data_IF_164703240416
#
_entry.id   IF_164703240416
#
_cell.length_a   1.000
_cell.length_b   1.000
_cell.length_c   1.000
_cell.angle_alpha   90.00
_cell.angle_beta   90.00
_cell.angle_gamma   90.00
#
_symmetry.space_group_name_H-M   'P 1'
#
loop_
_entity.id
_entity.type
_entity.pdbx_description
1 polymer ?
#
# COMPACT_ATOMS: atom_id res chain seq x y z
N UNK A 1 -43.01 7.57 57.04
CA UNK A 1 -41.75 7.94 57.41
C UNK A 1 -40.56 7.43 56.97
N UNK A 2 -39.85 9.07 56.26
CA UNK A 2 -38.46 9.08 55.41
C UNK A 2 -38.53 8.43 54.43
N UNK A 3 -38.84 9.01 53.07
CA UNK A 3 -37.74 10.04 52.54
C UNK A 3 -36.96 9.71 51.63
N UNK A 4 -36.09 9.72 50.62
CA UNK A 4 -34.98 9.65 49.84
C UNK A 4 -34.38 8.72 48.89
N UNK A 5 -34.35 8.19 47.47
CA UNK A 5 -34.43 9.68 46.66
C UNK A 5 -33.59 9.31 45.31
N UNK A 6 -34.19 9.72 44.42
CA UNK A 6 -33.94 8.87 42.98
C UNK A 6 -32.71 10.23 42.68
N UNK A 7 -31.51 9.44 42.52
CA UNK A 7 -30.46 9.95 41.81
C UNK A 7 -30.41 9.97 40.70
N UNK A 8 -30.51 10.85 39.58
CA UNK A 8 -30.54 10.85 38.30
C UNK A 8 -28.71 11.31 38.29
N UNK A 9 -28.16 10.40 37.22
CA UNK A 9 -26.56 10.06 37.08
C UNK A 9 -26.88 11.09 35.37
N UNK A 10 -26.40 12.53 36.09
CA UNK A 10 -26.04 13.39 34.83
C UNK A 10 -24.99 12.66 34.29
N UNK A 11 -25.29 13.08 32.53
CA UNK A 11 -24.14 12.73 31.91
C UNK A 11 -23.26 13.85 32.21
N UNK A 12 -22.09 13.79 32.30
CA UNK A 12 -20.80 14.79 31.65
C UNK A 12 -20.38 13.81 30.85
N UNK A 13 -20.47 14.45 29.39
CA UNK A 13 -19.50 14.74 28.38
C UNK A 13 -17.98 14.80 29.03
N UNK A 14 -17.56 13.93 29.48
CA UNK A 14 -15.79 14.18 29.33
C UNK A 14 -14.91 14.65 27.73
N UNK A 15 -14.87 16.08 28.00
CA UNK A 15 -13.76 17.01 27.31
C UNK A 15 -13.08 16.30 27.44
N UNK A 16 -12.08 16.37 25.78
CA UNK A 16 -10.86 15.80 25.26
C UNK A 16 -9.96 16.70 26.50
N UNK A 17 -8.40 16.15 26.72
CA UNK A 17 -7.54 16.80 27.63
C UNK A 17 -6.85 17.88 26.53
N UNK A 18 -6.50 18.56 27.13
CA UNK A 18 -4.97 19.42 27.60
C UNK A 18 -5.13 19.92 25.67
N UNK A 19 -5.42 20.86 25.13
CA UNK A 19 -4.88 22.18 24.38
C UNK A 19 -3.17 22.74 25.24
N UNK A 20 -2.12 21.75 24.84
CA UNK A 20 -1.22 22.72 24.98
C UNK A 20 -1.39 24.53 24.88
N UNK A 21 -1.56 25.21 26.03
CA UNK A 21 -1.53 26.86 26.01
C UNK A 21 -0.35 27.16 25.71
N UNK A 22 0.37 27.24 23.86
CA UNK A 22 1.38 28.15 23.73
C UNK A 22 1.06 28.76 22.49
N UNK A 23 -0.42 28.42 21.58
CA UNK A 23 -0.91 29.56 20.75
C UNK A 23 -2.21 30.26 21.06
N UNK A 24 -2.04 31.11 20.37
CA UNK A 24 -3.27 32.64 20.21
C UNK A 24 -4.30 31.44 19.62
N UNK A 25 -5.80 31.89 19.77
CA UNK A 25 -6.82 31.38 19.13
C UNK A 25 -7.03 32.11 17.56
N UNK A 26 -6.00 33.03 17.08
CA UNK A 26 -5.77 33.21 16.11
C UNK A 26 -4.78 32.82 15.25
N UNK A 27 -3.78 31.99 16.12
CA UNK A 27 -2.87 31.47 15.29
C UNK A 27 -3.27 29.33 15.25
N UNK A 28 -4.14 29.02 15.98
CA UNK A 28 -4.96 28.09 15.78
C UNK A 28 -5.97 27.94 14.90
N UNK A 29 -6.65 29.12 14.65
CA UNK A 29 -7.86 29.48 13.27
C UNK A 29 -6.98 29.10 12.00
N UNK A 30 -5.65 29.54 12.22
CA UNK A 30 -4.96 29.44 10.80
C UNK A 30 -4.46 28.83 10.27
N UNK A 31 -3.58 27.94 11.57
CA UNK A 31 -3.71 26.06 10.96
C UNK A 31 -4.90 25.24 10.70
N UNK A 32 -5.81 25.24 11.22
CA UNK A 32 -7.12 24.73 10.88
C UNK A 32 -7.69 25.18 9.33
N UNK A 33 -7.55 26.36 9.17
CA UNK A 33 -7.89 26.77 7.51
C UNK A 33 -7.16 26.55 6.61
N UNK A 34 -5.51 26.67 6.93
CA UNK A 34 -4.73 25.98 5.99
C UNK A 34 -5.14 24.73 5.90
N UNK A 35 -4.93 23.78 6.88
CA UNK A 35 -5.58 22.29 6.37
C UNK A 35 -6.25 22.06 5.84
N UNK A 36 -7.65 22.66 6.11
CA UNK A 36 -9.26 22.42 4.97
C UNK A 36 -8.23 23.35 4.14
N UNK A 37 -7.33 24.18 2.91
CA UNK A 37 -7.43 24.14 1.94
C UNK A 37 -5.77 23.18 1.47
N UNK A 38 -5.39 22.90 2.11
CA UNK A 38 -4.53 21.43 1.96
C UNK A 38 -4.85 20.32 1.36
N UNK A 39 -6.27 19.99 2.24
CA UNK A 39 -7.05 18.53 1.97
C UNK A 39 -8.12 18.90 1.07
N UNK A 40 -8.63 20.52 0.08
CA UNK A 40 -9.27 20.81 -0.90
C UNK A 40 -8.11 20.64 -1.81
N UNK A 41 -6.74 20.92 -1.75
CA UNK A 41 -5.96 20.98 -3.13
C UNK A 41 -5.66 19.55 -3.22
N UNK A 42 -5.32 18.44 -2.22
CA UNK A 42 -4.78 17.31 -2.40
C UNK A 42 -6.15 16.52 -2.85
N UNK A 43 -7.59 16.61 -2.75
CA UNK A 43 -8.33 16.34 -3.32
C UNK A 43 -8.86 16.63 -4.72
N UNK A 44 -8.33 17.53 -5.01
CA UNK A 44 -8.37 18.31 -6.62
C UNK A 44 -6.84 18.00 -7.31
N UNK A 45 -5.85 17.10 -6.60
CA UNK A 45 -4.68 15.92 -7.13
C UNK A 45 -5.32 15.27 -7.63
N UNK A 46 -6.51 14.47 -7.09
CA UNK A 46 -7.31 13.11 -7.14
C UNK A 46 -6.70 11.79 -5.74
N UNK A 47 -6.24 12.35 -4.81
CA UNK A 47 -6.41 11.76 -3.56
C UNK A 47 -7.82 12.18 -2.35
N UNK A 48 -8.84 12.99 -3.27
CA UNK A 48 -9.93 12.60 -2.89
C UNK A 48 -10.31 11.11 -2.47
N UNK A 49 -11.32 11.24 -1.35
CA UNK A 49 -12.33 9.36 -1.40
C UNK A 49 -12.95 8.98 -2.50
N UNK A 50 -13.91 10.00 -3.10
CA UNK A 50 -14.13 9.53 -4.34
C UNK A 50 -14.14 8.79 -5.50
N UNK A 51 -12.51 9.82 -5.55
CA UNK A 51 -11.56 9.00 -6.95
C UNK A 51 -10.85 7.29 -6.30
N UNK A 52 -10.67 7.67 -5.31
CA UNK A 52 -9.65 6.56 -4.58
C UNK A 52 -10.78 5.37 -4.59
N UNK A 53 -11.72 5.72 -4.55
CA UNK A 53 -12.80 4.04 -3.88
C UNK A 53 -13.14 3.87 -5.43
N UNK A 54 -12.96 4.95 -6.31
CA UNK A 54 -13.46 4.17 -8.11
C UNK A 54 -12.22 3.45 -8.39
N UNK A 55 -10.92 3.94 -8.14
CA UNK A 55 -9.88 2.91 -8.81
C UNK A 55 -9.70 2.07 -7.80
N UNK A 56 -9.99 1.88 -6.70
CA UNK A 56 -10.19 0.33 -5.60
C UNK A 56 -10.79 -0.43 -6.14
N UNK A 57 -12.23 -0.07 -6.93
CA UNK A 57 -13.16 -1.04 -7.26
C UNK A 57 -13.04 -1.77 -9.02
N UNK A 58 -12.01 -0.66 -9.52
CA UNK A 58 -11.73 -0.95 -10.61
C UNK A 58 -10.49 -2.43 -10.89
N UNK A 59 -9.14 -1.78 -9.97
CA UNK A 59 -8.38 -2.82 -9.96
C UNK A 59 -8.65 -4.02 -9.45
N UNK A 60 -9.89 -3.88 -8.41
CA UNK A 60 -10.98 -5.27 -7.96
C UNK A 60 -11.20 -6.10 -9.30
N UNK A 61 -12.25 -5.05 -9.80
CA UNK A 61 -12.70 -5.48 -11.14
C UNK A 61 -12.00 -6.21 -12.57
N UNK A 62 -10.46 -5.64 -12.50
CA UNK A 62 -9.83 -6.73 -13.33
C UNK A 62 -9.30 -7.92 -12.49
N UNK A 63 -8.74 -7.54 -11.00
CA UNK A 63 -8.20 -8.93 -10.56
C UNK A 63 -9.41 -10.20 -10.44
N UNK A 64 -10.71 -9.89 -10.12
CA UNK A 64 -11.57 -10.62 -10.44
C UNK A 64 -11.56 -10.86 -11.93
N UNK A 65 -11.44 -10.64 -13.47
CA UNK A 65 -11.37 -10.90 -14.12
C UNK A 65 -10.75 -11.78 -14.83
N UNK A 66 -9.61 -11.48 -14.40
CA UNK A 66 -8.05 -12.28 -14.35
C UNK A 66 -8.13 -13.65 -13.81
N UNK A 67 -8.63 -13.34 -12.56
CA UNK A 67 -8.54 -15.09 -11.28
C UNK A 67 -9.53 -16.03 -12.17
N UNK A 68 -10.73 -15.88 -12.84
CA UNK A 68 -11.35 -16.73 -13.59
C UNK A 68 -10.95 -17.05 -14.83
N UNK A 69 -9.46 -16.76 -15.18
CA UNK A 69 -9.10 -17.08 -16.60
C UNK A 69 -7.63 -17.97 -16.24
N UNK A 70 -7.40 -18.01 -14.94
CA UNK A 70 -6.15 -18.77 -14.57
C UNK A 70 -5.87 -20.00 -13.70
N UNK A 71 -5.77 -20.91 -14.28
CA UNK A 71 -5.69 -21.75 -13.36
C UNK A 71 -5.29 -22.61 -12.26
N UNK A 72 -4.01 -21.55 -11.91
CA UNK A 72 -2.62 -22.61 -11.58
C UNK A 72 -2.29 -21.19 -10.71
N UNK A 73 -2.99 -19.82 -10.83
CA UNK A 73 -2.07 -18.95 -9.87
C UNK A 73 -3.22 -17.76 -9.72
N UNK A 74 -4.04 -16.84 -9.03
CA UNK A 74 -4.37 -15.70 -8.83
C UNK A 74 -3.53 -14.65 -9.08
N UNK A 75 -3.86 -13.70 -9.91
CA UNK A 75 -3.30 -12.58 -9.90
C UNK A 75 -3.80 -11.17 -8.96
N UNK A 76 -3.14 -10.47 -7.87
CA UNK A 76 -3.92 -9.57 -6.92
C UNK A 76 -3.00 -8.35 -6.83
N UNK A 77 -4.18 -7.19 -7.52
CA UNK A 77 -3.44 -6.03 -7.60
C UNK A 77 -2.90 -5.79 -5.76
N UNK A 78 -1.83 -5.09 -5.69
CA UNK A 78 -0.96 -4.54 -4.49
C UNK A 78 -0.77 -3.23 -4.77
N UNK A 79 -0.19 -2.57 -3.62
CA UNK A 79 0.56 -1.53 -3.02
C UNK A 79 -0.56 -0.39 -3.09
N UNK A 80 0.42 0.68 -3.89
CA UNK A 80 -0.36 1.91 -4.01
C UNK A 80 -1.79 1.90 -4.81
N UNK A 81 -2.21 1.28 -5.69
CA UNK A 81 -2.77 1.00 -7.07
C UNK A 81 -3.71 0.27 -6.25
N UNK A 82 -3.40 -0.92 -5.45
CA UNK A 82 -5.06 -1.32 -4.45
C UNK A 82 -5.57 -0.46 -3.41
N UNK A 83 -4.76 0.12 -3.25
CA UNK A 83 -5.15 1.42 -2.21
C UNK A 83 -5.89 2.37 -2.61
N UNK A 84 -5.79 2.44 -3.84
CA UNK A 84 -6.24 3.72 -4.58
C UNK A 84 -5.57 4.97 -4.86
N UNK A 85 -4.21 5.12 -4.12
CA UNK A 85 -3.57 6.14 -3.93
C UNK A 85 -2.74 6.71 -4.75
N UNK A 86 -2.34 6.26 -5.95
CA UNK A 86 -2.27 6.72 -7.24
C UNK A 86 -2.46 6.65 -8.50
N UNK A 87 -2.20 7.43 -9.18
CA UNK A 87 -2.66 7.18 -10.68
C UNK A 87 -2.77 5.63 -11.28
N UNK A 88 -2.66 5.07 -12.43
CA UNK A 88 -2.49 4.62 -13.49
C UNK A 88 -1.17 4.48 -13.83
N UNK A 89 -1.00 5.26 -14.19
CA UNK A 89 0.81 5.87 -15.12
C UNK A 89 1.44 6.28 -13.63
N UNK A 90 0.87 6.79 -13.04
CA UNK A 90 1.95 7.34 -11.45
C UNK A 90 2.52 5.46 -10.76
N UNK A 91 3.72 5.82 -10.33
CA UNK A 91 4.09 4.41 -9.65
C UNK A 91 4.01 3.22 -10.46
N UNK A 92 5.05 2.12 -9.79
CA UNK A 92 5.52 0.91 -10.22
C UNK A 92 3.43 0.26 -9.83
N UNK A 93 3.67 -0.78 -10.90
CA UNK A 93 2.53 -1.67 -10.18
C UNK A 93 2.72 -2.88 -9.71
N UNK A 94 2.76 -3.15 -8.51
CA UNK A 94 2.89 -3.89 -7.49
C UNK A 94 1.63 -4.83 -7.80
N UNK A 95 2.08 -6.58 -7.90
CA UNK A 95 1.35 -7.58 -8.40
C UNK A 95 1.68 -8.84 -7.12
N UNK A 96 1.17 -9.05 -6.72
CA UNK A 96 1.35 -10.45 -5.82
C UNK A 96 0.02 -11.62 -7.00
N UNK A 97 0.89 -12.77 -7.45
CA UNK A 97 0.71 -13.85 -8.05
C UNK A 97 0.80 -15.32 -6.36
N UNK A 98 -0.21 -15.83 -6.54
CA UNK A 98 -0.76 -16.56 -5.41
C UNK A 98 -0.93 -17.86 -6.31
N UNK A 99 -0.25 -18.66 -5.92
CA UNK A 99 -0.15 -19.78 -5.98
C UNK A 99 -0.86 -21.01 -6.01
N UNK A 100 -1.87 -21.59 -6.87
CA UNK A 100 -3.12 -22.50 -6.07
C UNK A 100 -3.13 -23.74 -5.73
N UNK A 101 -1.68 -24.34 -6.10
CA UNK A 101 -1.35 -25.50 -5.77
C UNK A 101 -0.94 -25.99 -4.51
N UNK A 102 -0.70 -24.81 -3.69
CA UNK A 102 0.21 -24.89 -2.17
C UNK A 102 -0.78 -24.26 -1.19
N UNK A 103 -0.90 -25.24 0.07
CA UNK A 103 -1.22 -24.29 1.21
C UNK A 103 -0.53 -24.76 2.27
N UNK A 104 0.02 -23.76 2.77
CA UNK A 104 0.48 -23.55 4.01
C UNK A 104 -0.25 -23.69 5.18
N UNK A 105 -0.22 -24.44 6.49
CA UNK A 105 -0.91 -24.19 7.76
C UNK A 105 -0.38 -24.50 9.03
N UNK A 106 -0.93 -23.81 9.90
CA UNK A 106 -0.38 -24.01 11.00
C UNK A 106 -0.52 -25.57 11.73
N UNK A 107 0.17 -26.10 12.92
CA UNK A 107 0.14 -27.08 13.84
C UNK A 107 -1.57 -27.70 14.34
N UNK A 108 -1.68 -28.36 13.93
CA UNK A 108 -3.49 -28.42 14.44
C UNK A 108 -4.54 -28.89 13.50
N UNK A 109 -4.02 -28.27 12.45
CA UNK A 109 -5.16 -27.82 11.52
C UNK A 109 -5.69 -29.71 10.68
N UNK A 110 -7.02 -29.63 10.72
CA UNK A 110 -7.08 -30.87 9.99
C UNK A 110 -7.11 -31.48 8.49
N UNK A 111 -5.70 -32.14 8.25
CA UNK A 111 -5.51 -32.41 6.81
C UNK A 111 -6.68 -32.59 5.90
N UNK A 112 -7.36 -33.68 6.74
CA UNK A 112 -8.25 -34.38 5.32
C UNK A 112 -9.40 -33.78 5.04
N UNK A 113 -9.40 -32.07 4.89
CA UNK A 113 -10.21 -31.18 5.13
C UNK A 113 -9.72 -30.70 3.49
N UNK A 114 -8.26 -30.97 3.37
CA UNK A 114 -7.61 -30.27 2.13
C UNK A 114 -7.91 -31.25 1.10
N UNK A 115 -8.13 -31.11 -0.09
CA UNK A 115 -7.95 -31.70 -1.27
C UNK A 115 -6.93 -32.30 -1.65
N UNK A 116 -6.54 -33.73 -1.91
CA UNK A 116 -5.67 -34.35 -2.88
C UNK A 116 -4.30 -33.94 -3.39
N UNK A 117 -5.25 -32.90 -4.34
CA UNK A 117 -4.18 -32.26 -5.49
C UNK A 117 -3.64 -31.31 -5.40
N UNK A 118 -3.05 -30.60 -3.91
CA UNK A 118 -2.74 -29.62 -2.98
C UNK A 118 -1.59 -29.72 -2.17
N UNK A 119 -0.05 -29.81 -2.46
CA UNK A 119 0.79 -29.69 -1.84
C UNK A 119 0.44 -29.09 -0.58
N UNK A 120 0.56 -29.78 0.91
CA UNK A 120 0.82 -29.48 2.37
C UNK A 120 1.67 -29.14 2.41
N UNK A 121 2.37 -27.85 3.69
CA UNK A 121 2.82 -27.70 4.02
C UNK A 121 2.71 -26.96 5.64
N UNK A 122 3.15 -27.38 6.85
CA UNK A 122 3.27 -26.88 8.25
C UNK A 122 4.11 -25.34 8.03
N UNK A 123 3.39 -24.99 9.08
CA UNK A 123 4.57 -23.46 9.13
C UNK A 123 5.06 -23.40 10.35
N UNK A 124 6.46 -23.24 10.62
CA UNK A 124 7.26 -23.50 11.60
C UNK A 124 7.77 -22.07 12.10
N UNK A 125 7.05 -21.46 12.95
CA UNK A 125 7.48 -19.83 13.15
C UNK A 125 7.70 -19.77 14.45
N UNK A 126 9.21 -20.54 14.68
CA UNK A 126 9.97 -20.43 15.60
C UNK A 126 11.65 -20.05 15.25
N UNK A 127 11.09 -19.44 14.32
CA UNK A 127 11.80 -18.32 13.87
C UNK A 127 11.72 -16.69 13.81
N UNK A 128 12.40 -15.85 13.24
CA UNK A 128 12.55 -14.25 13.38
C UNK A 128 10.52 -13.98 12.86
N UNK A 129 9.85 -12.99 13.97
CA UNK A 129 8.77 -12.78 13.86
C UNK A 129 7.85 -12.43 12.86
N UNK A 130 6.86 -13.27 12.03
CA UNK A 130 6.31 -12.81 10.98
C UNK A 130 7.16 -13.39 9.46
N UNK A 131 8.17 -13.94 10.18
CA UNK A 131 8.52 -15.33 9.74
C UNK A 131 8.79 -16.50 9.89
N UNK A 132 8.19 -17.98 9.05
CA UNK A 132 8.21 -19.06 9.10
C UNK A 132 9.03 -20.18 8.23
N UNK A 133 9.72 -21.07 8.40
CA UNK A 133 9.86 -22.30 7.82
C UNK A 133 8.88 -23.44 7.81
N UNK A 134 9.02 -23.67 6.50
CA UNK A 134 7.74 -24.90 5.68
C UNK A 134 8.24 -26.32 5.71
N UNK A 135 7.82 -27.00 6.07
CA UNK A 135 7.93 -28.45 6.60
C UNK A 135 6.97 -29.06 5.65
N UNK A 136 7.03 -30.13 4.89
CA UNK A 136 6.31 -31.06 3.32
C UNK A 136 5.43 -31.66 4.96
N UNK A 137 4.31 -32.02 4.68
CA UNK A 137 3.65 -32.76 5.29
C UNK A 137 3.04 -34.09 4.67
N UNK A 138 2.23 -33.11 3.75
CA UNK A 138 1.18 -34.32 2.34
C UNK A 138 2.10 -33.87 1.22
N UNK A 139 2.65 -34.32 0.32
CA UNK A 139 2.84 -34.16 -1.39
C UNK A 139 1.69 -33.87 -2.14
N UNK A 140 1.29 -32.96 -2.87
CA UNK A 140 0.09 -33.05 -3.58
C UNK A 140 0.14 -33.81 -4.77
N UNK A 141 -1.14 -34.28 -5.18
CA UNK A 141 -0.77 -35.57 -6.13
C UNK A 141 -0.68 -34.72 -7.52
N UNK A 142 -0.60 -33.58 -7.87
CA UNK A 142 -0.18 -33.01 -8.82
C UNK A 142 1.59 -32.53 -8.28
N UNK A 143 2.39 -32.81 -9.63
CA UNK A 143 3.83 -32.34 -8.74
C UNK A 143 4.05 -31.31 -10.15
N UNK A 144 4.01 -30.10 -9.12
CA UNK A 144 4.43 -28.88 -9.53
C UNK A 144 6.31 -28.46 -9.65
N UNK A 145 6.89 -28.86 -11.14
CA UNK A 145 7.57 -28.78 -10.88
C UNK A 145 8.78 -27.55 -9.65
N UNK A 146 8.44 -26.48 -9.92
CA UNK A 146 8.39 -25.27 -9.59
C UNK A 146 8.49 -26.01 -7.54
N UNK A 147 7.96 -26.61 -6.62
CA UNK A 147 7.29 -27.02 -5.90
C UNK A 147 8.95 -28.36 -5.94
N UNK A 148 8.95 -29.19 -6.38
CA UNK A 148 9.68 -30.34 -6.29
C UNK A 148 11.03 -30.00 -6.51
N UNK A 149 11.48 -28.85 -7.25
CA UNK A 149 12.73 -28.32 -7.15
C UNK A 149 13.37 -27.33 -6.13
N UNK A 150 12.09 -26.94 -5.53
CA UNK A 150 12.76 -26.50 -3.96
C UNK A 150 12.92 -26.50 -2.95
N UNK A 151 12.34 -28.50 -2.83
CA UNK A 151 12.24 -29.18 -1.52
C UNK A 151 14.04 -29.39 -1.35
N UNK A 152 13.98 -29.69 -0.11
CA UNK A 152 15.50 -30.09 0.51
C UNK A 152 15.57 -30.52 1.69
N UNK A 153 16.07 -32.23 2.05
CA UNK A 153 16.43 -32.47 3.14
C UNK A 153 16.78 -31.78 4.14
N UNK A 154 16.53 -31.90 5.56
CA UNK A 154 17.54 -31.05 6.67
C UNK A 154 18.14 -31.69 6.90
N UNK A 155 18.87 -33.42 6.51
CA UNK A 155 19.63 -34.42 6.95
C UNK A 155 19.00 -34.84 8.47
N UNK A 156 17.87 -35.15 8.62
CA UNK A 156 17.06 -35.78 10.34
C UNK A 156 15.69 -35.99 9.50
N UNK A 157 15.60 -36.38 8.36
CA UNK A 157 14.64 -36.68 7.25
C UNK A 157 13.11 -36.22 7.39
N UNK A 158 13.19 -34.61 7.84
CA UNK A 158 11.91 -33.56 7.26
C UNK A 158 12.39 -33.13 5.49
N UNK A 159 11.42 -33.01 4.86
CA UNK A 159 11.74 -32.30 3.78
C UNK A 159 11.16 -30.63 3.99
N UNK A 160 11.90 -29.89 3.83
CA UNK A 160 11.70 -28.49 3.91
C UNK A 160 11.31 -27.52 2.25
N UNK A 161 10.29 -26.82 2.18
CA UNK A 161 10.66 -25.86 0.86
C UNK A 161 11.67 -24.59 1.35
N UNK A 162 12.96 -24.40 0.67
CA UNK A 162 13.44 -23.02 0.03
C UNK A 162 13.19 -22.56 -0.19
N UNK A 163 13.26 -20.92 0.52
CA UNK A 163 12.44 -19.94 -0.08
C UNK A 163 12.92 -19.55 -1.31
N UNK A 164 14.11 -19.72 -1.31
CA UNK A 164 15.68 -18.43 -2.41
C UNK A 164 15.40 -20.17 -3.98
N UNK A 165 15.55 -21.49 -3.64
CA UNK A 165 15.57 -22.29 -4.59
C UNK A 165 14.02 -21.85 -5.40
N UNK A 166 12.84 -22.00 -4.79
CA UNK A 166 11.38 -21.62 -5.09
C UNK A 166 11.01 -20.12 -5.84
N UNK A 167 12.07 -18.92 -5.19
CA UNK A 167 11.93 -17.76 -5.99
C UNK A 167 12.73 -17.52 -7.40
N UNK A 168 14.01 -18.72 -6.78
CA UNK A 168 14.67 -18.65 -8.59
C UNK A 168 13.45 -19.80 -9.45
N UNK A 169 13.23 -20.64 -9.28
CA UNK A 169 12.88 -21.46 -10.42
C UNK A 169 11.30 -20.63 -10.46
N UNK A 170 10.15 -19.99 -9.87
CA UNK A 170 9.60 -18.98 -10.33
C UNK A 170 10.36 -17.75 -11.02
N UNK A 171 10.68 -17.20 -11.08
CA UNK A 171 11.91 -15.84 -11.90
C UNK A 171 12.12 -16.32 -13.28
N UNK A 172 12.65 -17.71 -13.62
CA UNK A 172 12.78 -18.67 -14.39
C UNK A 172 11.54 -18.37 -15.35
N UNK A 173 10.11 -18.75 -15.27
CA UNK A 173 8.79 -18.54 -15.42
C UNK A 173 8.78 -16.79 -16.86
N UNK A 174 9.38 -15.80 -16.06
CA UNK A 174 9.14 -14.68 -16.45
C UNK A 174 9.97 -14.11 -17.31
N UNK A 175 11.03 -14.51 -17.26
CA UNK A 175 12.40 -14.56 -18.19
C UNK A 175 12.77 -14.38 -19.61
N UNK A 176 11.40 -15.49 -19.54
CA UNK A 176 11.18 -15.50 -21.32
C UNK A 176 10.24 -15.36 -21.89
N UNK A 177 9.60 -14.38 -21.26
CA UNK A 177 8.92 -13.07 -21.92
C UNK A 177 8.74 -11.58 -21.78
N UNK A 178 9.17 -10.92 -20.85
CA UNK A 178 9.32 -9.83 -20.54
C UNK A 178 11.28 -8.99 -20.68
N UNK A 179 10.86 -8.15 -20.92
CA UNK A 179 12.42 -7.58 -20.82
C UNK A 179 12.95 -7.40 -19.14
N UNK A 180 13.75 -8.42 -18.58
CA UNK A 180 13.67 -7.87 -17.42
C UNK A 180 14.78 -7.23 -17.21
N UNK A 181 14.89 -5.97 -16.92
CA UNK A 181 15.79 -4.55 -16.65
C UNK A 181 16.85 -4.33 -14.82
N UNK A 182 16.24 -5.11 -14.36
CA UNK A 182 16.78 -4.42 -12.82
C UNK A 182 17.38 -5.94 -12.49
N UNK A 183 18.38 -5.70 -11.32
CA UNK A 183 18.90 -6.82 -10.18
C UNK A 183 17.77 -6.96 -9.40
N UNK A 184 17.30 -8.04 -8.77
CA UNK A 184 16.26 -8.33 -8.06
C UNK A 184 16.54 -7.76 -6.53
N UNK A 185 15.45 -6.98 -6.06
CA UNK A 185 15.46 -6.61 -4.67
C UNK A 185 14.66 -7.13 -3.93
N UNK A 186 14.88 -8.54 -3.02
CA UNK A 186 13.66 -8.63 -2.27
C UNK A 186 13.13 -9.95 -3.02
N UNK A 187 11.69 -10.29 -2.76
CA UNK A 187 10.87 -11.33 -3.16
C UNK A 187 10.13 -10.30 -4.52
N UNK A 188 10.21 -9.62 -4.93
CA UNK A 188 9.76 -9.38 -6.46
C UNK A 188 11.12 -9.33 -7.35
N UNK A 189 10.26 -9.58 -8.75
CA UNK A 189 10.80 -9.90 -10.03
C UNK A 189 10.05 -8.37 -10.62
N UNK A 190 11.19 -7.70 -11.05
CA UNK A 190 10.54 -6.53 -11.79
C UNK A 190 10.81 -6.75 -13.14
N UNK A 191 9.54 -6.12 -13.73
CA UNK A 191 9.36 -6.09 -15.37
C UNK A 191 8.85 -4.78 -15.83
N UNK A 192 8.84 -5.29 -17.07
CA UNK A 192 8.06 -3.51 -17.98
C UNK A 192 6.54 -4.25 -18.90
N UNK A 193 5.78 -3.85 -18.48
CA UNK A 193 4.36 -3.36 -19.27
C UNK A 193 4.58 -3.20 -20.25
N UNK A 194 4.52 -3.19 -22.01
CA UNK A 194 4.44 -2.49 -23.02
C UNK A 194 5.47 -1.27 -23.04
N UNK A 195 6.87 -1.35 -22.66
CA UNK A 195 8.20 -0.81 -22.76
C UNK A 195 7.93 0.86 -21.59
N UNK A 196 6.68 1.32 -21.24
CA UNK A 196 6.60 2.48 -20.37
C UNK A 196 6.33 1.93 -18.48
N UNK A 197 5.64 0.72 -18.10
CA UNK A 197 4.82 0.52 -17.24
C UNK A 197 5.56 -0.33 -16.42
N UNK A 198 6.35 -0.04 -15.56
CA UNK A 198 7.23 -0.82 -14.24
C UNK A 198 6.05 -1.49 -13.51
N UNK A 199 6.65 -3.18 -13.30
CA UNK A 199 5.70 -3.97 -12.76
C UNK A 199 6.14 -4.55 -11.62
N UNK A 200 6.35 -5.10 -10.25
CA UNK A 200 6.66 -5.69 -9.44
C UNK A 200 6.13 -6.69 -9.14
N UNK A 201 6.42 -8.16 -9.87
CA UNK A 201 5.39 -9.26 -9.62
C UNK A 201 6.10 -9.84 -8.39
N UNK A 202 5.46 -10.23 -7.03
CA UNK A 202 5.67 -10.71 -6.47
C UNK A 202 4.86 -12.49 -5.86
N UNK A 203 5.44 -13.76 -6.30
CA UNK A 203 4.96 -14.92 -5.99
C UNK A 203 4.85 -15.16 -4.61
N UNK A 204 3.65 -15.60 -4.15
CA UNK A 204 2.78 -16.42 -2.54
C UNK A 204 2.47 -17.66 -2.66
N UNK A 205 2.70 -17.76 -1.31
CA UNK A 205 1.68 -18.96 -1.17
C UNK A 205 0.94 -18.98 -0.36
N UNK A 206 -0.42 -19.37 -0.30
CA UNK A 206 -1.52 -19.26 0.62
C UNK A 206 -1.47 -20.02 2.15
N UNK A 207 -1.37 -19.13 2.81
CA UNK A 207 -1.47 -19.59 4.31
C UNK A 207 -2.94 -19.48 5.31
N UNK A 208 -2.91 -20.58 5.95
CA UNK A 208 -4.17 -20.83 7.12
C UNK A 208 -3.17 -20.64 8.06
N UNK A 209 -3.52 -19.32 8.81
CA UNK A 209 -2.92 -19.07 10.04
C UNK A 209 -4.05 -18.42 11.20
N UNK A 210 -4.67 -19.21 11.47
CA UNK A 210 -5.94 -18.70 12.48
C UNK A 210 -5.31 -18.21 13.71
N UNK A 211 -4.38 -18.75 14.44
CA UNK A 211 -4.05 -18.07 15.54
C UNK A 211 -2.98 -16.92 15.65
N UNK A 212 -2.34 -16.23 14.34
CA UNK A 212 -2.04 -15.30 14.24
C UNK A 212 -3.08 -14.26 14.10
N UNK A 213 -3.98 -14.03 13.25
CA UNK A 213 -5.04 -13.34 12.94
C UNK A 213 -6.03 -13.31 14.19
N UNK A 214 -6.09 -14.11 14.79
CA UNK A 214 -6.71 -13.86 16.10
C UNK A 214 -6.42 -13.54 16.69
N UNK A 215 -5.58 -13.60 17.61
CA UNK A 215 -4.14 -12.48 18.15
C UNK A 215 -4.45 -11.26 17.75
N UNK A 216 -4.61 -10.94 16.69
CA UNK A 216 -4.61 -9.86 15.86
C UNK A 216 -5.90 -9.22 15.93
N UNK A 217 -6.99 -10.28 16.00
CA UNK A 217 -7.98 -9.78 15.89
C UNK A 217 -9.02 -9.23 17.44
N UNK A 218 -8.12 -9.95 18.22
CA UNK A 218 -8.62 -9.79 19.74
C UNK A 218 -7.81 -8.41 20.82
N UNK A 219 -6.98 -7.99 20.00
CA UNK A 219 -6.42 -6.41 20.38
C UNK A 219 -7.86 -5.42 20.86
N UNK A 220 -7.82 -5.16 22.00
CA UNK A 220 -8.25 -3.75 22.45
C UNK A 220 -8.60 -2.27 21.74
N UNK A 221 -9.49 -2.30 20.87
CA UNK A 221 -9.50 -0.81 19.60
C UNK A 221 -10.72 -0.65 19.74
N UNK A 222 -10.98 0.45 18.78
CA UNK A 222 -11.81 1.29 18.56
C UNK A 222 -11.81 1.04 17.16
N UNK A 223 -10.84 1.18 16.48
CA UNK A 223 -10.67 1.53 15.08
C UNK A 223 -9.56 0.06 14.75
N UNK A 224 -10.31 -0.53 13.29
CA UNK A 224 -11.18 -0.55 12.86
C UNK A 224 -12.78 -1.12 13.46
N UNK A 225 -13.99 -1.01 13.19
CA UNK A 225 -14.67 -1.75 13.18
C UNK A 225 -14.97 -3.05 13.78
N UNK A 226 -15.61 -3.54 14.61
CA UNK A 226 -15.82 -5.15 14.82
C UNK A 226 -15.72 -5.95 13.26
N UNK A 227 -16.81 -5.22 12.18
CA UNK A 227 -17.22 -5.81 11.13
C UNK A 227 -15.89 -5.33 10.36
N UNK A 228 -15.07 -5.35 9.93
CA UNK A 228 -13.75 -4.77 9.54
C UNK A 228 -12.67 -5.57 10.08
N UNK A 229 -12.45 -5.92 11.34
CA UNK A 229 -11.38 -6.63 11.91
C UNK A 229 -12.36 -8.59 11.33
N UNK A 230 -13.37 -8.99 11.47
CA UNK A 230 -13.71 -9.75 11.24
C UNK A 230 -13.95 -10.39 9.60
N UNK A 231 -13.71 -9.36 8.71
CA UNK A 231 -13.77 -9.11 6.89
C UNK A 231 -12.28 -9.27 7.09
N UNK A 232 -11.12 -9.03 7.64
CA UNK A 232 -9.77 -8.87 7.59
C UNK A 232 -9.38 -10.37 7.72
N UNK A 233 -10.11 -10.87 8.90
CA UNK A 233 -10.01 -12.26 9.56
C UNK A 233 -10.30 -13.94 8.41
N UNK A 234 -10.94 -13.01 7.79
CA UNK A 234 -11.69 -13.54 6.75
C UNK A 234 -11.02 -14.08 5.55
N UNK A 235 -10.52 -12.62 4.83
CA UNK A 235 -9.41 -12.61 4.18
C UNK A 235 -8.07 -13.74 4.06
N UNK A 236 -7.77 -13.64 3.07
CA UNK A 236 -6.33 -14.08 2.51
C UNK A 236 -5.14 -14.29 3.45
N UNK A 237 -4.62 -14.92 3.97
CA UNK A 237 -3.33 -14.81 4.33
C UNK A 237 -2.19 -15.19 3.46
N UNK A 238 -0.83 -14.59 3.19
CA UNK A 238 0.45 -15.20 2.21
C UNK A 238 1.25 -15.59 2.55
N UNK A 239 2.13 -15.97 2.01
CA UNK A 239 3.89 -16.10 2.13
C UNK A 239 4.53 -15.92 1.12
N UNK A 240 5.21 -15.00 1.24
CA UNK A 240 6.46 -14.53 -0.25
C UNK A 240 7.76 -15.23 0.21
N UNK A 241 8.58 -15.75 -0.97
CA UNK A 241 9.93 -16.19 -0.65
C UNK A 241 10.83 -15.47 -0.65
N UNK A 242 11.08 -14.90 0.82
CA UNK A 242 11.75 -13.72 1.49
C UNK A 242 12.13 -14.42 2.82
N UNK A 243 13.28 -14.34 3.51
CA UNK A 243 13.73 -14.46 4.81
C UNK A 243 14.40 -13.30 5.33
N UNK A 244 14.24 -13.42 6.58
CA UNK A 244 14.73 -12.33 7.19
C UNK A 244 16.22 -11.88 7.09
N UNK A 245 16.70 -11.03 6.88
CA UNK A 245 17.66 -10.37 6.45
C UNK A 245 18.99 -10.96 7.69
N UNK A 246 18.79 -10.78 8.67
CA UNK A 246 19.86 -10.94 10.00
C UNK A 246 19.64 -12.58 10.26
N UNK A 247 19.04 -13.39 9.51
CA UNK A 247 18.93 -14.95 9.50
C UNK A 247 19.95 -15.56 8.89
N UNK A 248 20.44 -16.74 9.86
CA UNK A 248 21.11 -17.27 9.21
C UNK A 248 20.58 -18.52 8.34
N UNK A 249 19.61 -18.54 8.30
CA UNK A 249 18.58 -19.53 7.79
C UNK A 249 17.56 -18.81 6.56
N UNK A 250 17.77 -17.68 6.11
CA UNK A 250 16.78 -16.43 5.05
C UNK A 250 16.82 -17.49 4.29
N UNK A 251 17.81 -18.33 3.54
CA UNK A 251 16.95 -19.00 2.10
C UNK A 251 16.34 -20.22 2.44
N UNK A 252 15.78 -20.47 3.65
CA UNK A 252 14.90 -21.22 3.79
C UNK A 252 13.34 -20.97 4.82
N UNK A 253 13.58 -19.43 4.63
CA UNK A 253 12.36 -19.01 5.50
C UNK A 253 11.80 -17.66 4.79
N UNK A 254 10.06 -18.18 4.58
CA UNK A 254 8.96 -17.20 4.59
C UNK A 254 9.07 -16.39 5.22
N UNK A 255 8.10 -15.30 4.25
CA UNK A 255 7.37 -14.50 5.20
C UNK A 255 6.18 -13.96 5.00
N UNK A 256 5.74 -13.92 5.95
CA UNK A 256 4.13 -13.61 6.35
C UNK A 256 3.75 -12.24 5.16
N UNK A 257 2.73 -12.12 4.86
CA UNK A 257 2.08 -10.87 4.38
C UNK A 257 -0.06 -11.20 4.13
N UNK A 258 -0.17 -9.87 4.43
CA UNK A 258 -1.45 -9.94 4.40
C UNK A 258 -1.90 -8.94 3.61
N UNK A 259 -1.88 -9.02 2.41
CA UNK A 259 -1.79 -7.95 1.57
C UNK A 259 -3.15 -7.30 1.42
N UNK A 260 -4.73 -8.68 1.10
CA UNK A 260 -5.65 -7.94 1.19
C UNK A 260 -6.34 -7.54 2.08
N UNK A 261 -6.45 -8.10 3.62
CA UNK A 261 -6.27 -7.59 4.57
C UNK A 261 -6.08 -5.72 4.80
N UNK A 262 -4.72 -6.06 5.14
CA UNK A 262 -3.91 -4.36 4.94
C UNK A 262 -4.70 -3.16 3.51
N UNK A 263 -5.12 -3.93 2.41
CA UNK A 263 -5.57 -2.76 1.53
C UNK A 263 -7.08 -2.85 2.36
N UNK A 264 -7.74 -3.93 2.55
CA UNK A 264 -8.79 -3.61 3.14
C UNK A 264 -8.90 -2.71 4.57
N UNK A 265 -7.94 -2.72 5.10
CA UNK A 265 -7.91 -1.54 6.07
C UNK A 265 -7.73 -0.59 5.93
N UNK A 266 -6.69 0.13 4.27
CA UNK A 266 -6.48 1.49 3.86
C UNK A 266 -7.47 1.72 3.61
N UNK A 267 -8.58 0.65 2.86
CA UNK A 267 -9.85 1.21 2.04
C UNK A 267 -10.68 1.89 3.40
N UNK A 268 -10.57 1.59 4.98
CA UNK A 268 -11.59 1.70 6.05
C UNK A 268 -10.42 2.84 6.79
N UNK A 269 -9.71 3.52 6.47
CA UNK A 269 -9.68 4.92 7.10
C UNK A 269 -10.52 6.17 6.10
N UNK A 270 -10.46 7.22 7.18
CA UNK A 270 -10.97 8.19 6.48
C UNK A 270 -10.62 9.22 5.67
N UNK A 271 -10.97 9.81 5.04
CA UNK A 271 -10.70 11.28 3.89
C UNK A 271 -9.39 11.79 4.76
N UNK A 272 -9.03 12.24 6.32
CA UNK A 272 -7.95 12.96 6.32
C UNK A 272 -7.17 12.19 6.84
N UNK A 273 -7.20 11.04 7.27
CA UNK A 273 -5.98 9.60 7.78
C UNK A 273 -5.35 9.75 6.40
N UNK A 274 -6.35 9.03 5.33
CA UNK A 274 -5.72 8.94 3.78
C UNK A 274 -5.10 9.75 3.54
N UNK A 275 -5.39 11.20 3.63
CA UNK A 275 -4.64 12.51 3.26
C UNK A 275 -3.15 12.18 3.82
N UNK A 276 -3.60 12.49 5.23
CA UNK A 276 -2.01 12.17 5.95
C UNK A 276 -0.76 11.07 5.49
N UNK A 277 -1.87 9.53 5.42
CA UNK A 277 -0.98 8.59 4.81
C UNK A 277 -0.11 9.22 3.26
N UNK A 278 -1.08 9.80 2.74
CA UNK A 278 -0.42 10.60 1.26
C UNK A 278 0.67 11.76 1.33
N UNK A 279 0.40 11.85 1.81
CA UNK A 279 1.38 13.66 2.23
C UNK A 279 2.99 12.78 3.12
N UNK A 280 2.96 11.64 3.94
CA UNK A 280 3.91 11.41 4.55
C UNK A 280 4.62 10.00 3.52
N UNK A 281 3.96 9.91 2.45
CA UNK A 281 4.45 9.08 1.76
C UNK A 281 5.44 10.04 0.53
N UNK A 282 4.58 11.47 0.19
CA UNK A 282 5.33 12.39 0.05
C UNK A 282 6.78 12.77 0.53
N UNK A 283 6.56 13.05 1.41
CA UNK A 283 8.04 13.40 2.62
C UNK A 283 8.69 12.41 2.59
N UNK A 284 8.63 11.09 2.65
CA UNK A 284 9.75 10.16 2.57
C UNK A 284 9.94 9.92 0.96
N UNK A 285 9.52 10.24 -0.11
CA UNK A 285 9.80 10.27 -1.40
C UNK A 285 10.79 11.51 -1.51
N UNK A 286 9.99 12.74 -1.60
CA UNK A 286 10.51 13.72 -2.23
C UNK A 286 11.49 14.16 -1.20
N UNK A 287 11.50 14.49 0.01
CA UNK A 287 12.31 15.41 0.99
C UNK A 287 13.66 14.24 1.66
N UNK A 288 12.76 13.25 1.99
CA UNK A 288 14.02 11.77 2.67
C UNK A 288 14.87 11.22 1.44
N UNK A 289 13.94 10.98 0.45
CA UNK A 289 14.57 10.17 -0.62
C UNK A 289 15.57 9.15 -0.68
N UNK A 290 15.20 8.27 0.58
CA UNK A 290 15.57 6.59 0.93
C UNK A 290 16.41 6.10 -0.53
N UNK A 291 17.91 5.15 -0.58
CA UNK A 291 18.25 4.95 -1.84
C UNK A 291 18.10 2.85 -1.44
N UNK A 292 18.19 2.52 -0.66
CA UNK A 292 18.23 1.46 0.01
C UNK A 292 17.33 0.67 0.70
N UNK A 293 16.14 1.29 0.46
CA UNK A 293 14.32 0.73 0.86
C UNK A 293 14.79 0.86 2.56
N UNK A 294 15.64 2.02 3.13
CA UNK A 294 15.74 2.14 4.72
C UNK A 294 14.63 2.55 5.48
N UNK A 295 13.81 3.29 4.59
CA UNK A 295 12.17 3.33 5.40
C UNK A 295 11.54 3.30 3.78
N UNK A 296 10.57 2.60 4.24
CA UNK A 296 9.29 2.69 2.88
C UNK A 296 8.06 3.09 2.58
N UNK A 297 7.66 3.03 1.83
CA UNK A 297 5.76 3.22 2.14
C UNK A 297 5.45 2.34 2.66
N UNK A 298 5.76 1.44 3.09
CA UNK A 298 5.51 0.38 4.07
C UNK A 298 5.60 0.60 5.51
N UNK A 299 6.47 1.51 5.74
CA UNK A 299 6.72 1.93 6.90
C UNK A 299 5.60 3.02 7.88
N UNK A 300 5.36 3.75 6.30
CA UNK A 300 4.20 4.54 6.58
C UNK A 300 3.18 4.65 6.77
N UNK A 301 2.69 3.06 5.74
CA UNK A 301 1.37 2.99 6.12
C UNK A 301 1.03 2.23 7.62
N UNK A 302 2.01 1.30 8.13
CA UNK A 302 1.70 1.04 9.32
C UNK A 302 2.07 2.15 10.59
N UNK A 303 2.66 3.26 10.49
CA UNK A 303 2.72 4.82 10.90
C UNK A 303 0.79 4.85 11.04
N UNK A 304 0.70 5.08 10.05
CA UNK A 304 -0.82 5.38 9.83
C UNK A 304 -1.92 4.67 10.12
N UNK A 305 -1.61 2.90 10.25
CA UNK A 305 -2.70 2.33 11.22
C UNK A 305 -2.21 1.98 12.26
N UNK A 306 -1.21 2.34 12.77
CA UNK A 306 -1.37 2.54 14.40
C UNK A 306 -1.83 3.95 14.95
N UNK A 307 -1.59 4.84 14.37
CA UNK A 307 -2.19 6.29 14.41
C UNK A 307 -3.60 6.35 14.03
N UNK A 308 -4.00 5.35 13.76
CA UNK A 308 -5.70 5.17 13.92
C UNK A 308 -6.50 4.35 14.87
N UNK A 309 -5.57 3.13 15.04
CA UNK A 309 -5.98 2.17 16.34
C UNK A 309 -6.23 3.00 17.90
N UNK A 310 -4.93 3.67 17.85
CA UNK A 310 -4.59 4.45 18.52
C UNK A 310 -5.50 5.72 19.05
N UNK A 311 -6.11 6.33 18.45
CA UNK A 311 -6.58 7.28 18.69
C UNK A 311 -7.99 7.23 18.32
N UNK A 312 -9.11 8.17 19.17
CA UNK A 312 -10.28 8.05 18.52
C UNK A 312 -10.56 8.73 17.01
N UNK A 313 -11.57 8.23 16.64
CA UNK A 313 -12.07 8.33 15.19
C UNK A 313 -12.43 9.97 14.67
N UNK A 314 -12.68 10.61 15.43
CA UNK A 314 -13.50 11.68 15.56
C UNK A 314 -12.68 12.77 15.82
N UNK A 315 -11.53 12.96 16.10
CA UNK A 315 -10.22 13.75 16.30
C UNK A 315 -9.73 14.01 14.90
N UNK A 316 -10.07 12.71 13.48
CA UNK A 316 -9.91 12.71 12.30
C UNK A 316 -10.53 13.56 11.64
N UNK A 317 -10.40 14.91 11.43
CA UNK A 317 -10.99 15.92 10.80
C UNK A 317 -10.49 16.61 9.73
N UNK A 318 -10.18 17.37 8.51
CA UNK A 318 -10.13 18.07 7.51
C UNK A 318 -9.11 19.59 8.48
N UNK A 319 -9.87 20.01 9.75
CA UNK A 319 -8.98 21.10 10.25
C UNK A 319 -8.01 20.27 10.83
N UNK A 320 -8.00 19.72 11.46
CA UNK A 320 -7.14 18.91 11.97
C UNK A 320 -5.72 18.16 11.73
N UNK A 321 -5.72 18.04 10.01
CA UNK A 321 -4.86 17.72 9.32
C UNK A 321 -3.47 17.83 9.70
N UNK A 322 -3.17 19.12 9.73
CA UNK A 322 -1.43 19.57 10.09
C UNK A 322 -1.05 18.70 11.20
N UNK A 323 -1.80 18.68 12.17
CA UNK A 323 -1.44 18.07 13.80
C UNK A 323 -1.53 16.36 13.42
N UNK A 324 -2.47 16.17 12.72
CA UNK A 324 -2.17 14.42 12.33
C UNK A 324 -1.06 14.45 11.66
N UNK A 325 -0.27 15.07 10.41
CA UNK A 325 0.51 15.20 9.62
C UNK A 325 1.82 15.44 10.57
N UNK A 326 2.00 16.22 11.74
CA UNK A 326 2.74 16.45 12.51
C UNK A 326 3.22 15.29 13.01
N UNK A 327 1.94 14.44 14.03
CA UNK A 327 2.04 13.88 14.48
C UNK A 327 2.69 12.01 14.28
N UNK A 328 2.64 11.89 12.63
CA UNK A 328 2.85 11.27 11.72
C UNK A 328 4.47 11.44 11.62
N UNK A 329 5.06 12.55 11.75
CA UNK A 329 6.43 13.02 11.39
C UNK A 329 7.01 12.43 12.35
N UNK A 330 6.54 13.08 13.81
CA UNK A 330 7.04 12.49 14.96
C UNK A 330 7.18 10.71 15.09
N UNK A 331 5.99 10.43 14.76
CA UNK A 331 6.17 8.67 14.90
C UNK A 331 7.45 8.20 13.51
N UNK A 332 7.38 8.53 12.50
CA UNK A 332 8.58 8.57 11.65
C UNK A 332 9.78 8.67 12.25
N UNK A 333 10.19 10.10 12.82
CA UNK A 333 11.23 10.30 13.65
C UNK A 333 11.67 9.56 14.91
N UNK A 334 10.61 8.58 15.76
CA UNK A 334 10.55 7.85 16.48
C UNK A 334 11.14 6.48 15.70
N UNK A 335 10.07 6.28 15.19
CA UNK A 335 10.91 4.54 14.11
C UNK A 335 12.28 4.62 13.47
N UNK A 336 13.03 5.79 13.22
CA UNK A 336 14.52 6.11 12.87
C UNK A 336 15.11 6.04 13.63
N UNK A 337 14.89 6.95 14.66
CA UNK A 337 15.86 7.20 15.72
C UNK A 337 16.37 5.54 16.81
N UNK A 338 15.03 5.10 16.72
CA UNK A 338 14.94 3.87 17.65
C UNK A 338 15.17 2.69 16.75
N UNK A 339 15.55 2.67 15.69
CA UNK A 339 15.27 1.46 14.76
C UNK A 339 14.28 0.55 15.15
N UNK A 340 12.88 1.24 15.20
CA UNK A 340 11.68 0.40 15.62
C UNK A 340 10.09 0.74 15.12
N UNK A 341 9.70 -0.33 14.22
CA UNK A 341 8.44 0.14 14.17
C UNK A 341 7.98 -1.15 13.84
N UNK A 342 6.97 -1.21 14.85
CA UNK A 342 5.84 -2.93 14.77
C UNK A 342 5.04 -2.99 13.73
N UNK A 343 5.28 -4.11 13.13
CA UNK A 343 4.38 -4.28 11.93
C UNK A 343 3.17 -5.03 12.49
N UNK A 344 1.59 -3.63 11.91
CA UNK A 344 0.40 -3.73 12.00
C UNK A 344 -0.51 -4.87 12.64
N UNK A 345 -0.11 -5.99 11.19
CA UNK A 345 -0.71 -7.17 11.64
C UNK A 345 -0.09 -7.92 12.30
N UNK A 346 0.84 -8.67 12.72
CA UNK A 346 2.04 -9.24 13.27
C UNK A 346 2.78 -8.18 14.51
N UNK A 347 2.54 -7.32 15.43
CA UNK A 347 3.29 -6.74 15.96
C UNK A 347 4.70 -6.67 16.36
N UNK A 348 5.05 -8.01 16.79
CA UNK A 348 6.50 -8.58 16.98
C UNK A 348 7.50 -8.46 16.06
N UNK A 349 6.74 -8.11 14.97
CA UNK A 349 7.76 -8.13 13.40
C UNK A 349 8.19 -6.77 13.39
N UNK A 350 9.59 -6.44 14.02
CA UNK A 350 10.35 -5.17 13.25
C UNK A 350 10.55 -5.26 12.40
N UNK A 351 9.85 -3.64 11.24
CA UNK A 351 10.34 -3.44 10.25
C UNK A 351 11.26 -2.83 9.88
N UNK A 352 11.69 -2.41 10.92
CA UNK A 352 13.27 -1.67 10.63
C UNK A 352 13.82 -1.91 10.72
N UNK A 353 14.37 -3.29 11.56
CA UNK A 353 15.15 -4.18 12.52
C UNK A 353 16.49 -4.72 11.07
N UNK A 354 16.02 -4.85 9.97
CA UNK A 354 16.46 -5.00 9.05
C UNK A 354 16.93 -4.04 7.43
N UNK A 355 16.16 -2.91 7.85
CA UNK A 355 16.51 -1.65 7.14
C UNK A 355 18.07 -0.68 6.78
N UNK A 356 19.16 -1.85 7.10
CA UNK A 356 20.46 -1.32 7.21
C UNK A 356 20.87 0.17 6.98
N UNK A 357 20.09 1.21 7.55
CA UNK A 357 20.18 2.26 8.02
C UNK A 357 21.37 2.60 8.79
N UNK A 358 22.38 3.21 8.17
CA UNK A 358 23.64 3.83 8.52
C UNK A 358 23.76 5.18 9.44
N UNK A 359 24.20 4.85 10.26
CA UNK A 359 24.49 6.44 11.76
C UNK A 359 23.89 7.43 11.13
N UNK A 360 25.26 8.09 10.13
CA UNK A 360 24.95 9.06 9.27
C UNK A 360 23.74 9.58 8.49
N UNK A 361 23.08 8.55 7.92
CA UNK A 361 22.09 8.88 7.39
C UNK A 361 20.96 8.86 8.65
N UNK A 362 20.40 8.14 9.51
CA UNK A 362 19.94 8.11 10.70
C UNK A 362 19.98 9.43 11.16
N UNK A 363 20.98 9.88 11.33
CA UNK A 363 21.19 11.18 11.77
C UNK A 363 20.80 12.36 11.07
N UNK A 364 21.37 12.61 9.69
CA UNK A 364 20.71 13.49 9.04
C UNK A 364 18.78 13.46 8.87
N UNK A 365 18.51 12.13 8.39
CA UNK A 365 16.66 12.26 8.59
C UNK A 365 16.33 12.41 9.72
N UNK A 366 16.72 12.09 10.96
CA UNK A 366 16.14 12.80 12.67
C UNK A 366 16.33 14.51 12.26
N UNK A 367 17.43 15.25 11.93
CA UNK A 367 17.53 16.49 11.65
C UNK A 367 16.70 16.81 10.73
N UNK A 368 16.78 16.73 9.77
CA UNK A 368 15.58 16.45 8.50
C UNK A 368 14.32 16.76 9.25
N UNK A 369 13.78 15.51 9.44
CA UNK A 369 12.58 15.47 10.56
C UNK A 369 12.15 16.36 11.08
N UNK A 370 13.25 16.71 12.30
CA UNK A 370 13.01 17.72 13.20
C UNK A 370 12.82 18.68 12.93
N UNK A 371 13.89 19.69 11.52
CA UNK A 371 13.13 21.06 10.83
C UNK A 371 11.88 20.97 9.92
N UNK A 372 11.57 19.69 9.54
CA UNK A 372 10.51 19.83 8.85
C UNK A 372 8.97 20.15 10.04
N UNK A 373 9.23 19.76 11.40
CA UNK A 373 8.73 19.47 12.17
C UNK A 373 8.48 21.57 12.95
N UNK A 374 9.46 21.86 12.79
CA UNK A 374 9.79 23.26 13.81
C UNK A 374 9.29 24.24 12.22
N UNK A 375 9.72 23.79 11.63
CA UNK A 375 8.55 24.65 10.29
C UNK A 375 7.52 24.69 10.57
N UNK A 376 6.29 23.26 10.86
CA UNK A 376 4.78 23.55 11.07
C UNK A 376 4.71 23.86 9.66
N UNK A 377 3.70 24.59 9.26
CA UNK A 377 2.96 24.47 7.84
C UNK A 377 3.62 24.20 6.88
N UNK A 378 4.43 24.79 6.70
CA UNK A 378 5.64 25.50 5.73
C UNK A 378 6.61 24.15 5.31
N UNK A 379 6.06 23.15 5.81
CA UNK A 379 6.75 21.81 5.11
C UNK A 379 6.34 21.46 4.04
N UNK A 380 5.19 21.89 3.79
CA UNK A 380 4.07 21.72 2.61
C UNK A 380 4.64 22.23 1.02
N UNK A 381 5.23 23.78 1.41
CA UNK A 381 6.18 23.93 0.74
C UNK A 381 7.46 23.27 -0.16
N UNK A 382 8.19 22.05 0.54
CA UNK A 382 8.68 21.34 0.37
C UNK A 382 8.73 20.60 -0.74
N UNK A 383 7.20 19.93 -0.53
CA UNK A 383 6.83 18.98 -1.63
C UNK A 383 6.40 19.90 -3.34
N UNK A 384 7.19 19.34 -3.88
CA UNK A 384 6.78 20.17 -5.35
C UNK A 384 5.57 19.71 -5.71
N UNK A 385 4.89 18.73 -5.97
CA UNK A 385 3.81 18.48 -6.11
C UNK A 385 2.57 19.38 -5.56
N UNK A 386 2.69 19.50 -4.14
CA UNK A 386 1.53 20.14 -4.00
C UNK A 386 1.99 21.97 -3.63
N UNK A 387 3.17 21.95 -3.62
CA UNK A 387 3.87 23.78 -4.47
C UNK A 387 3.32 23.99 -5.34
N UNK A 388 3.30 23.49 -6.38
CA UNK A 388 2.78 23.95 -7.82
C UNK A 388 1.34 23.86 -7.61
N UNK A 389 0.41 22.63 -6.89
CA UNK A 389 -0.84 23.07 -7.19
C UNK A 389 -1.27 23.91 -6.07
N UNK A 390 -0.41 25.01 -5.02
CA UNK A 390 -1.31 25.77 -4.37
C UNK A 390 -0.96 27.38 -5.19
N UNK A 391 0.06 27.30 -5.86
CA UNK A 391 0.43 28.63 -7.59
C UNK A 391 -0.71 28.21 -8.12
N UNK A 392 -1.00 26.93 -8.64
CA UNK A 392 -2.04 26.89 -10.03
C UNK A 392 -3.04 27.70 -9.41
N UNK A 393 -4.18 28.39 -10.54
CA UNK A 393 -5.49 28.83 -9.71
C UNK A 393 -6.22 28.02 -9.99
N UNK A 394 -7.60 28.10 -8.89
CA UNK A 394 -8.44 27.10 -8.55
C UNK A 394 -9.26 26.23 -10.11
N UNK A 395 -9.22 26.99 -10.95
CA UNK A 395 -10.16 26.57 -11.94
C UNK A 395 -9.31 25.95 -13.00
N UNK A 396 -8.20 25.90 -13.51
CA UNK A 396 -7.43 25.33 -13.99
C UNK A 396 -7.03 23.89 -13.27
N UNK A 397 -7.09 24.05 -11.87
CA UNK A 397 -6.53 22.86 -11.30
C UNK A 397 -8.15 21.92 -11.16
N UNK A 398 -9.21 21.96 -11.09
CA UNK A 398 -9.99 21.82 -11.10
C UNK A 398 -10.44 21.11 -12.87
N UNK A 399 -10.30 21.49 -13.47
CA UNK A 399 -10.53 21.02 -14.71
C UNK A 399 -9.27 19.96 -15.17
N UNK A 400 -8.18 20.10 -14.68
CA UNK A 400 -7.03 18.92 -14.83
C UNK A 400 -7.10 17.57 -14.04
N UNK A 401 -7.75 18.42 -13.00
CA UNK A 401 -8.02 16.68 -12.31
C UNK A 401 -9.05 16.46 -12.89
N UNK A 402 -10.26 16.77 -13.27
CA UNK A 402 -11.41 16.26 -13.76
C UNK A 402 -10.94 15.17 -15.16
N UNK A 403 -10.54 16.24 -15.87
CA UNK A 403 -9.80 15.33 -17.44
C UNK A 403 -8.82 14.15 -17.21
N UNK A 404 -7.78 14.70 -15.97
CA UNK A 404 -7.44 13.40 -15.87
C UNK A 404 -8.04 12.04 -15.07
N UNK A 405 -8.76 12.47 -14.29
CA UNK A 405 -9.85 11.21 -13.55
C UNK A 405 -10.89 10.70 -14.86
N UNK A 406 -11.33 11.50 -15.96
CA UNK A 406 -11.91 10.67 -17.25
C UNK A 406 -10.69 9.78 -17.84
N UNK A 407 -9.52 10.28 -17.92
CA UNK A 407 -8.66 9.47 -18.95
C UNK A 407 -8.08 8.54 -18.25
N UNK A 408 -7.94 8.25 -17.13
CA UNK A 408 -7.96 7.53 -15.90
C UNK A 408 -8.80 6.46 -16.10
N UNK A 409 -9.94 6.94 -16.07
CA UNK A 409 -11.47 5.94 -15.78
C UNK A 409 -11.57 5.37 -17.12
N UNK A 410 -11.27 5.92 -18.46
CA UNK A 410 -11.43 5.43 -20.00
C UNK A 410 -10.13 4.85 -19.66
N UNK A 411 -8.81 4.56 -19.06
CA UNK A 411 -8.22 3.57 -19.55
C UNK A 411 -8.28 2.21 -18.89
N UNK A 412 -8.82 2.60 -17.80
CA UNK A 412 -9.19 1.29 -16.67
C UNK A 412 -10.40 0.59 -17.22
N UNK A 413 -11.29 1.44 -17.49
CA UNK A 413 -12.43 0.57 -18.66
C UNK A 413 -11.63 -0.03 -19.75
N UNK A 414 -10.76 0.63 -20.66
CA UNK A 414 -10.78 -0.47 -21.77
C UNK A 414 -9.66 -1.24 -21.24
N UNK A 415 -8.82 -1.37 -20.16
CA UNK A 415 -8.47 -2.59 -19.96
C UNK A 415 -9.50 -3.27 -19.41
N UNK A 416 -10.03 -3.42 -18.37
CA UNK A 416 -11.56 -3.92 -18.05
C UNK A 416 -12.40 -4.54 -19.02
N UNK A 417 -12.25 -3.89 -20.34
CA UNK A 417 -12.93 -4.75 -21.53
C UNK A 417 -11.85 -5.32 -22.71
N UNK A 418 -10.82 -5.31 -22.50
CA UNK A 418 -10.21 -6.00 -22.99
C UNK A 418 -9.96 -7.48 -22.06
N UNK A 419 -9.79 -7.10 -20.91
CA UNK A 419 -9.11 -8.39 -20.18
C UNK A 419 -11.11 -9.22 -20.44
N UNK A 420 -12.14 -8.78 -20.43
CA UNK A 420 -13.55 -9.35 -20.76
C UNK A 420 -13.35 -9.82 -22.80
N UNK A 421 -13.02 -9.70 -23.65
CA UNK A 421 -13.38 -9.52 -24.70
C UNK A 421 -11.77 -10.65 -24.97
N UNK A 422 -11.09 -10.75 -24.44
CA UNK A 422 -9.74 -11.96 -24.68
C UNK A 422 -10.43 -13.50 -24.67
N UNK A 423 -11.02 -13.57 -24.91
CA UNK A 423 -11.65 -15.56 -25.14
C UNK A 423 -10.28 -16.27 -26.02
N UNK A 424 -9.15 -16.38 -25.64
CA UNK A 424 -8.55 -17.77 -25.90
C UNK A 424 -7.74 -17.45 -27.20
N UNK A 425 -8.07 -16.88 -28.01
CA UNK A 425 -7.43 -16.28 -29.26
C UNK A 425 -6.78 -15.29 -29.44
N UNK A 426 -5.24 -15.20 -29.16
CA UNK A 426 -3.93 -14.21 -29.03
C UNK A 426 -4.33 -13.15 -29.43
N UNK A 427 -5.25 -12.18 -30.34
CA UNK A 427 -5.36 -10.87 -30.59
C UNK A 427 -4.48 -10.06 -29.18
N UNK A 428 -3.24 -9.46 -29.67
CA UNK A 428 -2.98 -8.76 -28.90
C UNK A 428 -3.23 -6.96 -29.41
N UNK A 429 -3.82 -7.19 -30.85
CA UNK A 429 -4.15 -6.05 -31.45
C UNK A 429 -4.66 -4.43 -30.99
N UNK A 430 -5.82 -5.18 -29.87
CA UNK A 430 -6.36 -3.73 -29.70
C UNK A 430 -6.09 -3.44 -28.11
N UNK A 431 -4.58 -3.61 -27.78
CA UNK A 431 -4.20 -2.51 -26.41
C UNK A 431 -3.65 -1.36 -27.42
N UNK A 432 -2.68 -1.50 -28.79
CA UNK A 432 -1.99 -0.12 -29.19
C UNK A 432 -3.60 0.56 -30.02
N UNK A 433 -4.23 -0.16 -30.02
CA UNK A 433 -5.18 0.57 -30.55
C UNK A 433 -6.13 1.46 -29.25
N UNK A 434 -6.43 0.94 -28.22
CA UNK A 434 -6.56 2.14 -27.28
C UNK A 434 -5.66 2.53 -26.63
N UNK A 435 -4.34 2.25 -26.31
CA UNK A 435 -3.40 3.49 -26.29
C UNK A 435 -2.81 4.85 -26.84
N UNK A 436 -3.40 4.13 -28.67
CA UNK A 436 -3.50 5.16 -29.22
C UNK A 436 -4.66 6.33 -29.20
N UNK A 437 -5.93 5.41 -28.74
CA UNK A 437 -7.31 6.40 -28.66
C UNK A 437 -7.30 7.09 -27.60
N UNK A 438 -6.68 6.84 -26.53
CA UNK A 438 -6.20 7.89 -24.95
C UNK A 438 -5.42 8.64 -25.36
N UNK A 439 -3.94 8.59 -25.99
CA UNK A 439 -3.21 9.19 -26.36
C UNK A 439 -3.89 10.47 -27.29
N UNK A 440 -4.95 10.21 -28.34
CA UNK A 440 -5.31 11.17 -29.16
C UNK A 440 -6.34 11.91 -28.07
N UNK A 441 -6.84 11.26 -27.20
CA UNK A 441 -8.22 11.88 -26.81
C UNK A 441 -7.30 12.92 -25.63
N UNK A 442 -6.07 12.30 -25.20
CA UNK A 442 -5.14 13.22 -24.60
C UNK A 442 -4.42 14.37 -24.76
N UNK A 443 -3.95 14.21 -26.08
CA UNK A 443 -3.77 15.68 -27.00
C UNK A 443 -5.28 16.58 -27.43
N UNK A 444 -6.02 16.19 -27.49
CA UNK A 444 -7.66 16.84 -27.86
C UNK A 444 -7.45 17.54 -26.93
N UNK A 445 -7.78 17.12 -25.94
CA UNK A 445 -8.12 17.62 -24.07
C UNK A 445 -6.68 18.60 -24.04
N UNK A 446 -5.71 18.60 -24.33
CA UNK A 446 -4.72 19.26 -24.21
C UNK A 446 -5.08 20.81 -24.84
N UNK A 447 -5.20 20.56 -25.90
CA UNK A 447 -5.54 21.84 -27.11
C UNK A 447 -6.86 22.32 -26.48
N UNK A 448 -7.54 21.62 -26.07
CA UNK A 448 -9.02 22.45 -24.89
C UNK A 448 -8.62 23.19 -24.15
N UNK A 449 -7.41 23.07 -23.26
CA UNK A 449 -7.17 24.00 -22.60
C UNK A 449 -6.45 24.85 -23.06
N UNK A 450 -5.85 24.68 -24.31
CA UNK A 450 -5.01 26.48 -24.33
C UNK A 450 -6.02 27.32 -25.14
N UNK A 451 -7.17 26.64 -25.64
CA UNK A 451 -8.05 27.23 -26.27
C UNK A 451 -9.21 27.98 -25.51
N UNK A 452 -9.65 27.33 -24.04
CA UNK A 452 -10.13 27.69 -23.04
C UNK A 452 -9.90 29.33 -22.28
N UNK A 453 -8.67 29.06 -21.84
CA UNK A 453 -7.64 29.86 -20.99
C UNK A 453 -7.55 31.38 -21.76
N UNK A 454 -7.70 31.82 -22.69
CA UNK A 454 -7.01 32.73 -23.38
C UNK A 454 -5.99 33.16 -23.26
N UNK A 455 -5.01 32.36 -23.04
CA UNK A 455 -3.32 32.32 -22.43
C UNK A 455 -2.76 32.58 -23.84
N UNK A 456 -2.02 33.62 -23.83
CA UNK A 456 -1.19 34.10 -24.79
C UNK A 456 0.25 32.82 -24.74
N UNK A 457 0.68 32.79 -26.20
CA UNK A 457 1.66 31.38 -26.32
C UNK A 457 2.83 31.29 -25.35
N UNK A 458 2.86 31.82 -24.90
CA UNK A 458 4.37 31.93 -23.69
C UNK A 458 4.03 31.21 -22.66
N UNK A 459 2.91 31.70 -22.18
CA UNK A 459 1.83 31.49 -20.43
C UNK A 459 1.41 30.40 -20.33
N UNK A 460 1.10 29.77 -22.08
CA UNK A 460 0.83 28.38 -22.54
C UNK A 460 1.70 27.43 -21.98
N UNK A 461 3.25 28.06 -22.25
CA UNK A 461 4.17 26.85 -22.20
C UNK A 461 4.50 26.84 -20.55
N UNK A 462 4.36 27.87 -20.09
CA UNK A 462 4.76 27.94 -18.23
C UNK A 462 3.87 27.38 -17.71
N UNK A 463 2.59 26.99 -18.38
CA UNK A 463 1.39 26.51 -17.35
C UNK A 463 1.39 24.94 -18.06
N UNK A 464 1.74 24.69 -19.13
CA UNK A 464 1.91 23.25 -19.53
C UNK A 464 2.72 22.82 -18.95
N UNK A 465 4.28 23.14 -19.03
CA UNK A 465 5.20 22.66 -18.21
C UNK A 465 4.79 22.68 -16.60
N UNK A 466 4.33 23.32 -16.38
CA UNK A 466 3.94 23.45 -14.36
C UNK A 466 3.14 22.10 -14.27
N UNK A 467 2.14 22.16 -15.32
CA UNK A 467 0.98 20.88 -15.49
C UNK A 467 1.44 19.54 -15.13
N UNK A 468 2.77 19.67 -16.52
CA UNK A 468 3.19 18.34 -17.00
C UNK A 468 3.86 18.18 -15.84
N UNK A 469 4.80 18.98 -14.55
CA UNK A 469 5.34 18.67 -13.41
C UNK A 469 4.51 18.27 -12.39
N UNK A 470 2.93 18.31 -12.42
CA UNK A 470 2.45 18.88 -11.02
C UNK A 470 1.95 17.03 -11.25
N UNK A 471 1.46 16.81 -12.72
CA UNK A 471 0.96 15.35 -13.01
C UNK A 471 1.75 14.06 -13.48
N UNK A 472 3.27 14.76 -13.81
CA UNK A 472 4.23 13.26 -13.62
C UNK A 472 4.80 12.88 -12.38
#
# INVERSE_FOLDING_TARGET
MAEGGMGRATSQTESVPGHSSLYSRHSQNHVENMSMEICTIMTRLGYGEEMRRWRVEKHRELDRLKDTRSSHASQITAGSKAEGLTCYLESDWDMLHVFKGVLCVEAGINLHTIPDDIDVFRMDTRVYPGHCILLQKRPGITRFKQIHNSLCDNGYGAVLLSSSLFLDEYSALFTQSEVVDHERAGPSTPGTISGILHVDRVIALRCHCPSILQRWAARPRHWPSPFIVQKVVSLGAYLTPVGFKGSDYKHMEWRMCFNTGETELVNNLNSTQTQVYVMLKMIVKDVLKPCKKEVTSYVIKNIVLWQAENNPQHNFYKRSFLYWLHDGLRALKTAITTQQMSYYMVPERNLMAASGLQDKQQSKWVADITDMMDEGPNVILRLPKIRQAIVASPEPMLWFSKTRMELEMLFLEALNRQEKCTDGNGEVNESDAILHAIWRRYLKLLMEVVQRMHIGGSAVYDMLDVVSRIFS
#
